data_IF_300460233238
#
_entry.id   IF_300460233238
#
_cell.length_a   1.000
_cell.length_b   1.000
_cell.length_c   1.000
_cell.angle_alpha   90.00
_cell.angle_beta   90.00
_cell.angle_gamma   90.00
#
_symmetry.space_group_name_H-M   'P 1'
#
loop_
_entity.id
_entity.type
_entity.pdbx_description
1 polymer ?
#
# COMPACT_ATOMS: atom_id res chain seq x y z
N UNK A 1 -17.08 9.22 2.65
CA UNK A 1 -16.14 8.35 1.89
C UNK A 1 -15.04 9.34 1.30
N UNK A 2 -13.44 9.47 1.30
CA UNK A 2 -12.58 10.42 0.81
C UNK A 2 -12.46 9.60 -0.22
N UNK A 3 -11.64 10.55 -1.73
CA UNK A 3 -11.34 10.06 -2.67
C UNK A 3 -10.24 8.47 -2.70
N UNK A 4 -9.28 8.63 -2.05
CA UNK A 4 -8.05 7.29 -1.68
C UNK A 4 -9.13 6.32 -1.31
N UNK A 5 -10.67 6.04 -0.14
CA UNK A 5 -11.13 4.95 0.09
C UNK A 5 -11.87 4.44 -1.42
N UNK A 6 -12.83 5.21 -2.00
CA UNK A 6 -13.44 5.44 -3.26
C UNK A 6 -12.46 4.62 -4.49
N UNK A 7 -11.37 4.86 -4.58
CA UNK A 7 -10.36 4.26 -5.63
C UNK A 7 -9.59 2.97 -5.04
N UNK A 8 -9.63 2.31 -4.02
CA UNK A 8 -9.68 1.35 -3.01
C UNK A 8 -10.58 0.27 -3.35
N UNK A 9 -11.69 0.97 -3.45
CA UNK A 9 -13.04 0.18 -3.40
C UNK A 9 -13.38 -0.01 -4.76
N UNK A 10 -13.04 0.34 -5.96
CA UNK A 10 -13.13 0.55 -7.31
C UNK A 10 -12.37 -0.99 -7.70
N UNK A 11 -10.94 -0.97 -6.78
CA UNK A 11 -10.53 -2.31 -7.28
C UNK A 11 -10.84 -3.15 -6.04
N UNK A 12 -12.08 -3.00 -5.64
CA UNK A 12 -12.61 -4.29 -4.77
C UNK A 12 -11.00 -4.61 -3.66
N UNK A 13 -10.39 -3.41 -2.87
CA UNK A 13 -9.51 -3.64 -1.95
C UNK A 13 -8.53 -4.58 -2.40
N UNK A 14 -8.24 -5.05 -3.45
CA UNK A 14 -7.24 -5.60 -3.74
C UNK A 14 -7.46 -7.21 -2.47
N UNK A 15 -8.83 -7.48 -2.56
CA UNK A 15 -8.86 -8.71 -2.10
C UNK A 15 -8.26 -10.30 -2.23
N UNK A 16 -7.23 -10.97 -2.40
CA UNK A 16 -6.81 -11.99 -2.72
C UNK A 16 -5.33 -11.91 -3.36
N UNK A 17 -5.26 -10.51 -3.58
CA UNK A 17 -3.94 -10.07 -4.56
C UNK A 17 -2.63 -10.35 -3.83
N UNK A 18 -1.71 -10.97 -4.55
CA UNK A 18 -0.44 -11.24 -3.79
C UNK A 18 0.57 -9.62 -4.05
N UNK A 19 1.10 -9.56 -2.66
CA UNK A 19 2.29 -8.84 -2.46
C UNK A 19 3.60 -9.37 -3.32
N UNK A 20 3.63 -8.94 -4.11
CA UNK A 20 5.22 -8.97 -5.01
C UNK A 20 6.36 -8.02 -4.64
N UNK A 21 6.04 -7.12 -4.41
CA UNK A 21 6.59 -6.22 -4.40
C UNK A 21 6.80 -4.85 -3.22
N UNK A 22 7.57 -4.50 -2.31
CA UNK A 22 7.73 -2.95 -1.82
C UNK A 22 9.00 -2.72 -1.89
N UNK A 23 8.68 -0.99 -2.77
CA UNK A 23 9.58 -0.71 -3.30
C UNK A 23 9.48 1.08 -2.27
N UNK A 24 10.70 1.29 -1.32
CA UNK A 24 10.93 2.47 -0.70
C UNK A 24 12.18 3.25 -1.41
N UNK A 25 11.27 4.53 -1.63
CA UNK A 25 12.27 5.60 -2.68
C UNK A 25 11.97 6.90 -2.15
N UNK A 26 13.10 7.78 -2.59
CA UNK A 26 13.03 9.11 -2.46
C UNK A 26 12.81 10.37 -3.81
N UNK A 27 11.50 10.76 -3.71
CA UNK A 27 11.29 11.79 -4.81
C UNK A 27 12.70 12.91 -5.19
N UNK A 28 13.25 13.82 -4.03
CA UNK A 28 14.15 14.89 -4.91
C UNK A 28 15.44 14.55 -3.91
N UNK A 29 15.18 14.85 -2.58
CA UNK A 29 16.12 14.70 -1.84
C UNK A 29 16.63 12.90 -1.36
N UNK A 30 17.30 12.22 -1.58
CA UNK A 30 17.89 10.96 -1.02
C UNK A 30 18.09 10.71 0.49
N UNK A 31 17.82 11.28 1.17
CA UNK A 31 17.77 11.70 2.26
C UNK A 31 17.12 11.07 3.40
N UNK A 32 15.85 10.99 2.94
CA UNK A 32 14.35 10.87 3.60
C UNK A 32 13.49 9.65 2.43
N UNK A 33 13.19 8.43 2.31
CA UNK A 33 12.51 7.87 1.46
C UNK A 33 11.03 8.85 2.11
N UNK A 34 10.70 9.33 0.82
CA UNK A 34 9.05 9.99 0.81
C UNK A 34 8.16 9.51 0.14
N UNK A 35 8.49 8.15 -0.67
CA UNK A 35 7.30 7.20 -1.75
C UNK A 35 7.46 5.43 -0.92
N UNK A 36 6.40 5.34 -1.25
CA UNK A 36 6.39 3.64 -0.84
C UNK A 36 5.70 3.16 -2.24
N UNK A 37 5.67 2.19 -3.01
CA UNK A 37 5.77 1.44 -4.04
C UNK A 37 4.97 0.63 -3.23
N UNK A 38 3.72 -0.13 -3.75
CA UNK A 38 3.37 -1.91 -3.50
C UNK A 38 3.13 -2.38 -5.03
N UNK A 39 4.01 -3.10 -5.19
CA UNK A 39 3.95 -4.24 -6.25
C UNK A 39 2.64 -5.23 -5.95
N UNK A 40 1.80 -5.24 -6.67
CA UNK A 40 0.61 -6.77 -6.73
C UNK A 40 0.13 -7.38 -7.82
N UNK A 41 -0.30 -8.37 -7.95
CA UNK A 41 -0.88 -9.12 -8.59
C UNK A 41 -1.79 -10.41 -8.67
N UNK A 42 -2.76 -10.88 -9.27
CA UNK A 42 -3.78 -11.47 -9.49
C UNK A 42 -4.02 -12.03 -10.35
N UNK A 43 -3.25 -13.39 -10.89
CA UNK A 43 -2.97 -14.38 -11.84
C UNK A 43 -2.41 -13.37 -13.20
N UNK A 44 -3.13 -13.28 -14.03
CA UNK A 44 -2.17 -12.07 -14.90
C UNK A 44 -2.30 -10.80 -15.31
N UNK A 45 -2.93 -10.24 -14.08
CA UNK A 45 -3.11 -9.02 -13.75
C UNK A 45 -2.22 -8.20 -12.71
N UNK A 46 -1.43 -7.22 -12.67
CA UNK A 46 -0.37 -6.56 -12.00
C UNK A 46 -1.15 -4.76 -11.81
N UNK A 47 -0.74 -4.47 -10.61
CA UNK A 47 -0.77 -3.12 -10.04
C UNK A 47 -0.15 -2.69 -9.58
N UNK A 48 0.05 -1.72 -9.85
CA UNK A 48 1.37 -0.76 -8.75
C UNK A 48 0.52 0.43 -7.64
N UNK A 49 0.35 0.20 -6.72
CA UNK A 49 -0.06 1.15 -5.75
C UNK A 49 1.19 2.22 -5.30
N UNK A 50 1.20 3.66 -5.61
CA UNK A 50 2.43 4.45 -5.12
C UNK A 50 1.74 5.59 -4.34
N UNK A 51 2.11 5.36 -2.88
CA UNK A 51 2.28 6.20 -1.80
C UNK A 51 3.42 7.28 -2.04
N UNK A 52 2.41 8.84 -2.23
CA UNK A 52 3.75 9.92 -1.82
C UNK A 52 3.47 10.84 -1.07
N UNK A 53 4.60 10.96 -0.86
CA UNK A 53 4.61 12.24 0.37
C UNK A 53 4.59 11.23 1.74
N UNK A 54 5.02 9.96 1.84
CA UNK A 54 5.19 8.98 3.16
C UNK A 54 5.97 9.65 4.19
N UNK A 55 4.81 9.65 5.12
CA UNK A 55 5.66 10.29 6.86
C UNK A 55 6.03 9.30 7.73
N UNK A 56 5.16 8.06 7.46
CA UNK A 56 5.43 7.09 8.43
C UNK A 56 5.30 5.68 7.52
N UNK A 57 6.38 4.51 7.84
CA UNK A 57 6.13 3.34 7.18
C UNK A 57 6.26 2.13 8.99
N UNK A 58 5.32 1.09 8.47
CA UNK A 58 5.58 0.07 9.52
C UNK A 58 5.30 -0.93 8.61
N UNK A 59 6.54 -1.86 8.53
CA UNK A 59 5.68 -3.29 8.22
C UNK A 59 6.48 -4.11 9.07
N UNK A 60 5.22 -5.36 9.17
CA UNK A 60 5.92 -6.47 10.33
C UNK A 60 4.80 -7.95 9.13
N UNK A 61 5.77 -8.39 9.82
CA UNK A 61 5.60 -10.45 9.67
C UNK A 61 5.99 -10.61 7.91
N UNK A 62 5.89 -11.48 6.56
CA UNK A 62 5.79 -11.73 5.61
C UNK A 62 6.08 -13.08 5.54
N UNK A 63 6.21 -13.86 4.56
CA UNK A 63 5.95 -14.83 3.88
C UNK A 63 6.52 -15.49 2.19
N UNK A 64 6.24 -16.63 1.69
CA UNK A 64 6.15 -16.93 0.46
C UNK A 64 5.10 -16.48 0.22
N UNK A 65 3.69 -16.50 0.62
CA UNK A 65 2.45 -16.14 -0.11
C UNK A 65 1.95 -14.96 0.06
N UNK A 66 2.01 -14.25 0.89
CA UNK A 66 2.00 -12.49 1.26
C UNK A 66 0.72 -12.26 0.58
N UNK A 67 -0.69 -12.81 0.93
CA UNK A 67 -2.08 -12.56 0.25
C UNK A 67 -2.73 -11.47 0.90
N UNK A 68 -3.40 -10.60 0.46
CA UNK A 68 -3.96 -9.28 0.66
C UNK A 68 -5.32 -9.80 1.10
N UNK A 69 -5.85 -9.67 2.42
CA UNK A 69 -7.42 -9.68 2.76
C UNK A 69 -7.60 -8.26 2.25
N UNK A 70 -7.50 -7.04 2.70
CA UNK A 70 -8.05 -5.66 2.06
C UNK A 70 -6.86 -4.82 2.08
N UNK A 71 -7.44 -3.44 1.34
CA UNK A 71 -5.89 -2.53 1.68
C UNK A 71 -7.19 -1.40 2.15
N UNK A 72 -7.60 -0.85 3.25
CA UNK A 72 -7.92 0.07 3.53
C UNK A 72 -7.81 1.50 4.16
N UNK A 73 -8.24 2.65 4.19
CA UNK A 73 -7.94 3.87 4.34
C UNK A 73 -8.64 3.75 6.34
N UNK A 74 -7.50 3.80 7.18
CA UNK A 74 -8.20 3.81 8.27
C UNK A 74 -8.44 5.15 9.21
N UNK A 75 -9.53 5.38 9.44
CA UNK A 75 -10.43 6.02 10.16
C UNK A 75 -9.55 6.07 11.38
N UNK A 76 -9.50 7.36 11.99
CA UNK A 76 -8.96 7.76 13.47
C UNK A 76 -9.90 7.26 15.08
N UNK A 77 -10.96 7.30 14.69
CA UNK A 77 -12.34 5.95 15.54
C UNK A 77 -12.36 4.32 15.37
N UNK A 78 -11.40 4.21 14.93
CA UNK A 78 -11.85 2.25 14.07
C UNK A 78 -10.27 1.93 14.88
N UNK A 79 -11.36 0.75 15.34
CA UNK A 79 -10.19 -0.72 15.53
C UNK A 79 -8.85 -0.54 15.35
N UNK A 80 -8.63 -0.70 13.75
CA UNK A 80 -7.81 -0.52 13.22
C UNK A 80 -6.50 0.43 13.18
N UNK A 81 -7.19 1.51 13.62
CA UNK A 81 -6.28 2.60 13.62
C UNK A 81 -5.14 2.48 15.26
N UNK A 82 -5.93 1.54 15.87
CA UNK A 82 -4.60 0.84 17.24
C UNK A 82 -3.38 0.84 16.71
N UNK A 83 -3.80 -0.88 15.54
CA UNK A 83 -3.09 -1.45 15.08
C UNK A 83 -2.48 -0.36 13.97
N UNK A 84 -2.68 -0.15 13.33
CA UNK A 84 -1.91 0.72 12.47
C UNK A 84 -1.13 1.68 12.96
N UNK A 85 -1.40 2.38 14.33
CA UNK A 85 -0.87 2.74 14.70
C UNK A 85 0.82 2.58 15.60
N UNK A 86 0.41 1.12 16.28
CA UNK A 86 1.28 0.43 16.91
C UNK A 86 2.03 0.15 15.99
N UNK A 87 1.88 -0.28 14.26
CA UNK A 87 3.18 -0.89 13.15
C UNK A 87 3.76 0.50 12.88
N UNK A 88 3.03 1.99 12.65
CA UNK A 88 3.67 3.17 12.59
C UNK A 88 4.51 3.36 13.68
N UNK A 89 4.39 2.82 15.09
CA UNK A 89 5.49 3.56 15.85
C UNK A 89 6.73 2.91 15.83
N UNK A 90 6.90 1.94 15.09
CA UNK A 90 8.10 1.63 14.75
C UNK A 90 8.85 2.79 13.53
N UNK A 91 8.12 3.62 12.81
CA UNK A 91 8.85 4.41 12.10
C UNK A 91 9.78 5.52 12.76
N UNK A 92 10.53 6.36 12.40
CA UNK A 92 10.89 7.68 12.82
C UNK A 92 9.51 8.63 13.00
N UNK A 93 9.79 9.34 13.75
CA UNK A 93 8.54 10.34 14.27
C UNK A 93 9.45 11.94 13.83
N UNK A 94 8.63 12.15 12.77
CA UNK A 94 9.04 14.01 12.63
C UNK A 94 7.61 14.50 12.76
N UNK A 95 7.96 16.32 13.14
CA UNK A 95 6.62 16.91 13.04
C UNK A 95 5.63 16.90 12.09
N UNK A 96 6.07 16.33 11.22
CA UNK A 96 5.11 16.61 9.89
C UNK A 96 4.54 14.93 9.64
N UNK A 97 3.30 15.30 9.54
CA UNK A 97 2.33 13.83 9.28
C UNK A 97 1.84 14.33 8.04
N UNK A 98 1.11 13.14 7.69
CA UNK A 98 1.06 12.70 6.24
C UNK A 98 -0.89 13.06 6.83
N UNK A 99 -1.65 13.21 5.44
CA UNK A 99 -2.93 13.50 5.31
C UNK A 99 -3.89 11.93 5.43
N UNK A 100 -3.58 11.37 5.25
CA UNK A 100 -3.89 9.67 5.03
C UNK A 100 -3.29 8.84 6.06
N UNK A 101 -3.74 7.68 6.38
CA UNK A 101 -3.53 6.40 6.94
C UNK A 101 -4.02 5.16 6.14
N UNK A 102 -3.36 4.06 5.14
CA UNK A 102 -3.78 3.06 5.37
C UNK A 102 -3.01 1.99 5.51
N UNK A 103 -3.83 1.15 5.90
CA UNK A 103 -3.84 -0.03 5.80
C UNK A 103 -3.72 -1.76 5.10
N UNK A 104 -2.76 -2.44 4.81
CA UNK A 104 -2.83 -3.68 3.70
C UNK A 104 -2.83 -4.88 5.16
N UNK A 105 -4.02 -5.11 5.36
CA UNK A 105 -4.04 -6.51 6.21
C UNK A 105 -4.01 -7.47 5.63
N UNK A 106 -3.36 -8.57 5.75
CA UNK A 106 -3.23 -9.60 5.20
C UNK A 106 -3.48 -10.89 5.92
N UNK A 107 -4.21 -11.84 4.63
CA UNK A 107 -5.06 -12.83 4.99
C UNK A 107 -3.81 -13.86 5.32
N UNK A 108 -2.88 -13.94 4.76
CA UNK A 108 -1.36 -14.21 5.20
C UNK A 108 0.16 -13.74 5.18
N UNK A 109 0.71 -13.40 5.37
CA UNK A 109 2.30 -12.79 5.26
C UNK A 109 1.90 -11.70 5.95
N UNK A 110 2.55 -10.39 5.11
CA UNK A 110 3.23 -9.01 5.45
C UNK A 110 1.93 -8.16 6.10
N UNK A 111 1.44 -7.59 7.21
CA UNK A 111 1.00 -6.11 7.63
C UNK A 111 1.75 -5.04 7.26
N UNK A 112 1.08 -4.15 6.40
CA UNK A 112 1.66 -3.06 6.32
C UNK A 112 0.80 -1.42 6.42
N UNK A 113 1.11 -0.68 7.21
CA UNK A 113 0.68 0.79 7.48
C UNK A 113 1.69 1.72 7.40
N UNK A 114 0.84 2.72 6.71
CA UNK A 114 1.50 3.46 5.80
C UNK A 114 0.58 4.84 5.82
N UNK A 115 1.52 6.17 6.34
CA UNK A 115 0.83 7.48 6.97
C UNK A 115 1.61 8.64 5.23
N UNK A 116 0.79 9.00 4.58
CA UNK A 116 1.16 9.91 3.53
C UNK A 116 0.03 10.63 3.06
N UNK A 117 0.52 11.54 2.25
CA UNK A 117 -0.42 12.85 1.29
C UNK A 117 -0.95 12.35 -0.19
N UNK A 118 -0.50 11.61 -0.63
CA UNK A 118 -1.60 10.84 -1.78
C UNK A 118 -1.23 9.74 -2.77
N UNK A 119 -2.27 9.05 -2.95
CA UNK A 119 -2.18 7.67 -3.76
C UNK A 119 -2.36 7.81 -5.10
N UNK A 120 -1.78 6.86 -5.71
CA UNK A 120 -2.26 6.63 -7.32
C UNK A 120 -1.84 5.25 -7.53
N UNK A 121 -3.25 4.35 -8.40
CA UNK A 121 -2.89 3.45 -8.22
C UNK A 121 -3.01 3.11 -9.89
N UNK A 122 -1.91 2.17 -10.49
CA UNK A 122 -1.92 1.92 -12.35
C UNK A 122 -1.86 0.44 -12.20
N UNK A 123 -2.92 -0.04 -13.03
CA UNK A 123 -3.14 -1.38 -13.69
C UNK A 123 -2.21 -1.45 -14.82
N UNK A 124 -1.41 -2.61 -14.62
CA UNK A 124 -0.63 -3.14 -15.54
C UNK A 124 -1.87 -3.96 -17.10
N UNK A 125 -1.75 -3.17 -17.68
CA UNK A 125 -2.50 -4.27 -18.90
C UNK A 125 -1.45 -5.06 -19.13
N UNK A 126 -2.79 -6.11 -19.85
CA UNK A 126 -2.62 -7.90 -20.45
C UNK A 126 -1.28 -7.09 -21.24
N UNK A 127 0.27 -7.79 -21.81
CA UNK A 127 0.51 -7.92 -22.80
C UNK A 127 -0.53 -8.65 -23.73
N UNK A 128 -1.23 -7.72 -25.42
CA UNK A 128 -1.56 -9.12 -26.11
C UNK A 128 -1.03 -9.32 -26.28
N UNK A 129 -0.36 -11.06 -26.16
CA UNK A 129 0.37 -11.92 -27.10
C UNK A 129 -0.25 -11.36 -28.32
N UNK A 130 0.52 -10.52 -29.38
CA UNK A 130 -0.03 -10.90 -30.44
C UNK A 130 -0.04 -11.76 -31.32
N UNK A 131 -1.31 -12.62 -31.59
CA UNK A 131 -1.46 -14.04 -32.47
C UNK A 131 -0.19 -13.85 -33.60
N UNK A 132 0.99 -15.42 -33.38
CA UNK A 132 1.40 -15.34 -34.29
C UNK A 132 1.14 -15.79 -35.44
N UNK A 133 0.54 -15.38 -36.46
CA UNK A 133 0.15 -16.16 -37.33
C UNK A 133 1.29 -16.44 -38.46
#
# INVERSE_FOLDING_TARGET
MNEISDQLSEHGHFHDWYLEAIIIRGTANRRVPDTLVLGLFESEREATITFSGVTRLGIEDGGALNIVNAIEVVESNSQAFQQAQSLLAKSAHDKRKGNYTVYLYSTVGAEIAVEFDSMNIDLKRPIEVGKLR
#
